data_IF_062427819092
#
_entry.id   IF_062427819092
#
_cell.length_a   1.000
_cell.length_b   1.000
_cell.length_c   1.000
_cell.angle_alpha   90.00
_cell.angle_beta   90.00
_cell.angle_gamma   90.00
#
_symmetry.space_group_name_H-M   'P 1'
#
loop_
_entity.id
_entity.type
_entity.pdbx_description
1 polymer ?
#
# COMPACT_ATOMS: atom_id res chain seq x y z
N UNK A 1 2.69 2.79 30.83
CA UNK A 1 2.40 4.12 30.61
C UNK A 1 1.99 3.71 29.02
N UNK A 2 0.54 4.41 28.29
CA UNK A 2 -0.41 3.82 27.54
C UNK A 2 0.12 5.22 26.11
N UNK A 3 0.08 4.26 24.65
CA UNK A 3 1.07 4.75 23.80
C UNK A 3 0.23 6.12 23.12
N UNK A 4 0.90 7.26 22.98
CA UNK A 4 0.07 8.30 22.43
C UNK A 4 1.02 8.20 20.84
N UNK A 5 -0.10 8.94 20.07
CA UNK A 5 0.30 9.28 18.46
C UNK A 5 -0.55 10.67 18.35
N UNK A 6 0.57 11.16 17.48
CA UNK A 6 0.83 12.75 16.55
C UNK A 6 0.53 12.48 15.48
N UNK A 7 -0.07 13.40 14.41
CA UNK A 7 0.08 13.45 12.83
C UNK A 7 0.82 15.00 12.35
N UNK A 8 1.81 15.10 13.14
CA UNK A 8 2.98 16.08 13.12
C UNK A 8 4.59 15.32 12.81
N UNK A 9 5.25 16.14 12.10
CA UNK A 9 6.27 15.77 12.17
C UNK A 9 7.19 16.56 13.09
N UNK A 10 8.71 16.37 13.20
CA UNK A 10 9.26 16.59 14.50
C UNK A 10 9.46 17.99 14.57
N UNK A 11 9.21 18.60 13.17
CA UNK A 11 8.98 19.93 13.14
C UNK A 11 7.77 20.68 13.02
N UNK A 12 6.61 19.99 13.78
CA UNK A 12 5.88 20.39 14.12
C UNK A 12 4.67 20.74 12.93
N UNK A 13 5.14 20.20 11.44
CA UNK A 13 4.65 20.25 9.91
C UNK A 13 3.45 19.02 9.60
N UNK A 14 2.37 19.44 9.40
CA UNK A 14 1.62 18.25 8.99
C UNK A 14 1.92 17.74 7.69
N UNK A 15 3.09 17.05 7.52
CA UNK A 15 4.11 17.07 5.95
C UNK A 15 3.00 15.61 4.88
N UNK A 16 3.01 14.96 6.11
CA UNK A 16 2.54 13.66 5.30
C UNK A 16 1.37 12.72 6.09
N UNK A 17 1.09 13.09 7.35
CA UNK A 17 0.10 12.29 8.24
C UNK A 17 -0.78 13.27 8.52
N UNK A 18 -2.13 12.76 8.70
CA UNK A 18 -3.23 12.99 8.37
C UNK A 18 -4.61 12.49 8.34
N UNK A 19 -5.83 13.10 7.95
CA UNK A 19 -6.92 12.70 7.54
C UNK A 19 -7.00 11.97 6.13
N UNK A 20 -6.95 10.55 6.29
CA UNK A 20 -7.48 10.19 4.51
C UNK A 20 -9.04 9.63 4.54
N UNK A 21 -9.77 10.54 3.06
CA UNK A 21 -11.01 10.49 3.09
C UNK A 21 -11.03 9.73 1.53
N UNK A 22 -12.60 9.17 1.35
CA UNK A 22 -12.40 8.49 0.02
C UNK A 22 -11.60 7.04 -0.52
N UNK A 23 -11.36 6.54 0.29
CA UNK A 23 -10.30 5.48 -0.46
C UNK A 23 -11.04 3.91 0.11
N UNK A 24 -10.07 2.80 0.10
CA UNK A 24 -10.51 1.58 0.78
C UNK A 24 -9.09 1.55 1.56
N UNK A 25 -9.70 0.76 2.90
CA UNK A 25 -9.26 0.42 4.24
C UNK A 25 -8.85 -1.38 4.15
N UNK A 26 -7.74 -1.91 3.93
CA UNK A 26 -7.23 -3.13 3.83
C UNK A 26 -7.09 -3.89 5.17
N UNK A 27 -7.55 -5.06 5.73
CA UNK A 27 -7.28 -5.22 7.02
C UNK A 27 -6.12 -6.24 6.64
N UNK A 28 -4.85 -6.53 6.93
CA UNK A 28 -3.74 -7.43 6.54
C UNK A 28 -3.06 -8.20 8.17
N UNK A 29 -2.41 -8.84 7.36
CA UNK A 29 -1.14 -9.82 8.41
C UNK A 29 -0.08 -8.39 7.96
N UNK A 30 0.71 -8.12 9.69
CA UNK A 30 1.76 -7.25 9.91
C UNK A 30 2.79 -7.37 8.45
N UNK A 31 2.89 -9.02 8.67
CA UNK A 31 4.02 -9.44 7.59
C UNK A 31 3.73 -8.93 6.30
N UNK A 32 2.73 -8.70 5.67
CA UNK A 32 2.71 -8.43 4.39
C UNK A 32 2.84 -6.69 4.32
N UNK A 33 2.43 -5.66 5.33
CA UNK A 33 2.58 -4.48 5.41
C UNK A 33 4.53 -4.70 5.32
N UNK A 34 5.07 -5.08 5.94
CA UNK A 34 6.69 -5.20 6.35
C UNK A 34 6.99 -5.61 4.96
N UNK A 35 6.59 -6.58 4.71
CA UNK A 35 7.17 -7.26 3.01
C UNK A 35 7.60 -6.15 2.19
N UNK A 36 5.97 -5.39 2.06
CA UNK A 36 5.39 -4.24 1.26
C UNK A 36 6.58 -2.94 1.26
N UNK A 37 6.80 -2.59 2.62
CA UNK A 37 7.82 -1.59 3.12
C UNK A 37 9.52 -1.99 2.73
N UNK A 38 9.45 -3.30 2.28
CA UNK A 38 10.85 -3.74 2.07
C UNK A 38 10.94 -3.31 0.62
N UNK A 39 12.47 -2.48 0.83
CA UNK A 39 12.73 -1.73 -0.49
C UNK A 39 12.96 -3.30 -1.35
N UNK A 40 13.66 -4.22 -1.28
CA UNK A 40 13.85 -5.25 -2.27
C UNK A 40 12.30 -5.85 -2.59
N UNK A 41 11.31 -5.51 -2.18
CA UNK A 41 10.02 -5.88 -2.52
C UNK A 41 9.52 -5.27 -3.63
N UNK A 42 9.44 -5.98 -4.96
CA UNK A 42 8.96 -5.40 -6.36
C UNK A 42 8.18 -4.56 -6.69
N UNK A 43 6.60 -4.91 -5.98
CA UNK A 43 5.48 -4.82 -5.99
C UNK A 43 5.17 -3.25 -5.89
N UNK A 44 5.65 -2.22 -4.71
CA UNK A 44 5.41 -0.90 -4.81
C UNK A 44 6.48 -0.13 -6.00
N UNK A 45 7.09 -0.84 -6.53
CA UNK A 45 8.09 0.22 -7.56
C UNK A 45 7.04 -0.77 -9.00
N UNK A 46 7.10 -1.19 -9.17
CA UNK A 46 6.00 -1.76 -10.04
C UNK A 46 4.15 -1.08 -10.54
N UNK A 47 4.09 -0.96 -9.21
CA UNK A 47 2.48 -0.47 -8.89
C UNK A 47 3.09 1.41 -9.40
N UNK A 48 3.84 2.06 -8.97
CA UNK A 48 4.39 3.22 -9.36
C UNK A 48 4.61 3.63 -10.52
N UNK A 49 5.31 2.49 -11.41
CA UNK A 49 5.80 2.54 -12.68
C UNK A 49 4.89 1.99 -13.86
N UNK A 50 4.33 1.11 -13.69
CA UNK A 50 3.50 0.73 -14.31
C UNK A 50 2.02 0.92 -14.71
N UNK A 51 1.28 1.43 -13.23
CA UNK A 51 0.24 1.34 -13.12
C UNK A 51 -0.15 2.74 -13.97
N UNK A 52 -1.35 2.91 -14.67
CA UNK A 52 -2.21 3.81 -15.62
C UNK A 52 -2.75 5.07 -14.61
N UNK A 53 -3.11 3.59 -13.25
CA UNK A 53 -4.08 4.80 -12.49
C UNK A 53 -3.50 5.61 -11.68
N UNK A 54 -3.60 6.77 -10.94
CA UNK A 54 -3.46 7.09 -10.26
C UNK A 54 -3.73 6.75 -8.56
N UNK A 55 -2.69 6.01 -8.34
CA UNK A 55 -2.58 5.38 -7.03
C UNK A 55 -2.18 6.25 -5.87
N UNK A 56 -2.90 6.53 -4.75
CA UNK A 56 -2.39 6.54 -3.31
C UNK A 56 -2.86 5.39 -2.37
N UNK A 57 -1.57 5.14 -1.71
CA UNK A 57 -0.91 4.47 -1.06
C UNK A 57 -0.37 4.86 0.25
N UNK A 58 -1.23 4.09 1.32
CA UNK A 58 -0.63 4.62 2.59
C UNK A 58 -0.11 2.55 3.92
N UNK A 59 0.45 2.77 4.29
CA UNK A 59 0.63 1.17 4.69
C UNK A 59 0.96 1.28 6.52
N UNK A 60 0.30 1.31 7.28
CA UNK A 60 -0.04 1.05 8.21
C UNK A 60 0.72 0.00 8.86
N UNK A 61 1.83 -0.03 10.36
CA UNK A 61 2.39 -1.00 10.32
C UNK A 61 1.64 -2.13 11.21
N UNK A 62 0.72 -1.43 11.68
CA UNK A 62 -0.47 -2.42 12.63
C UNK A 62 -1.45 -3.37 11.49
N UNK A 63 -1.29 -3.29 10.36
CA UNK A 63 -1.77 -4.52 9.68
C UNK A 63 -3.00 -4.02 8.76
N UNK A 64 -3.15 -2.18 8.98
CA UNK A 64 -3.87 -1.60 8.00
C UNK A 64 -3.29 -1.03 6.80
N UNK A 65 -3.49 -1.16 5.38
CA UNK A 65 -3.34 -0.95 4.38
C UNK A 65 -4.57 0.36 3.22
N UNK A 66 -4.61 1.76 3.41
CA UNK A 66 -5.34 2.39 3.19
C UNK A 66 -4.98 2.33 1.45
N UNK A 67 -5.88 2.81 0.44
CA UNK A 67 -5.74 2.60 -0.70
C UNK A 67 -6.90 3.68 -1.89
N UNK A 68 -6.55 4.33 -2.50
CA UNK A 68 -7.16 4.79 -2.94
C UNK A 68 -6.96 4.89 -4.90
N UNK A 69 -7.21 4.70 -5.35
CA UNK A 69 -7.30 4.64 -7.23
C UNK A 69 -8.18 5.92 -7.71
N UNK A 70 -8.59 6.29 -9.18
CA UNK A 70 -9.31 6.99 -10.12
C UNK A 70 -10.79 6.20 -9.69
N UNK A 71 -11.08 5.01 -10.11
CA UNK A 71 -12.03 3.94 -9.94
C UNK A 71 -12.02 3.26 -8.63
N UNK A 72 -13.13 2.78 -7.90
CA UNK A 72 -13.47 1.89 -6.91
C UNK A 72 -12.86 0.88 -7.88
N UNK A 73 -13.25 0.20 -8.56
CA UNK A 73 -13.09 -0.91 -9.55
C UNK A 73 -11.77 -1.20 -9.69
N UNK A 74 -10.70 0.25 -10.03
CA UNK A 74 -9.54 -0.58 -9.83
C UNK A 74 -8.50 -0.55 -8.47
N UNK A 75 -9.18 0.58 -7.59
CA UNK A 75 -9.16 0.29 -6.36
C UNK A 75 -9.15 -1.06 -5.53
N UNK A 76 -10.22 -1.53 -5.50
CA UNK A 76 -10.59 -3.47 -5.20
C UNK A 76 -9.64 -4.44 -6.26
N UNK A 77 -9.45 -3.78 -7.34
CA UNK A 77 -8.36 -4.62 -8.24
C UNK A 77 -6.98 -4.71 -7.53
N UNK A 78 -6.15 -3.56 -7.60
CA UNK A 78 -5.19 -3.29 -6.87
C UNK A 78 -5.28 -3.61 -5.09
N UNK A 79 -6.05 -3.14 -4.42
CA UNK A 79 -6.27 -3.90 -2.77
C UNK A 79 -5.89 -5.75 -3.04
N UNK A 80 -6.72 -6.30 -4.17
CA UNK A 80 -6.59 -7.62 -3.93
C UNK A 80 -5.50 -8.08 -4.43
N UNK A 81 -4.74 -7.56 -6.23
CA UNK A 81 -3.57 -7.69 -6.18
C UNK A 81 -1.95 -7.48 -4.61
N UNK A 82 -2.37 -6.52 -3.91
CA UNK A 82 -1.68 -6.31 -3.09
C UNK A 82 -1.71 -7.85 -1.53
N UNK A 83 -3.15 -8.43 -1.39
CA UNK A 83 -3.22 -9.43 -0.92
C UNK A 83 -2.61 -10.91 -1.64
N UNK A 84 -2.76 -10.68 -2.71
CA UNK A 84 -1.87 -12.02 -3.16
C UNK A 84 -0.59 -12.44 -2.98
N UNK A 85 0.16 -10.53 -2.68
CA UNK A 85 1.83 -11.00 -2.98
C UNK A 85 2.20 -11.43 -1.68
N UNK A 86 1.16 -11.62 -0.37
CA UNK A 86 1.67 -12.31 0.86
C UNK A 86 2.94 -13.43 0.92
N UNK A 87 2.10 -14.02 0.16
CA UNK A 87 3.54 -15.28 0.11
C UNK A 87 4.20 -15.53 -0.81
N UNK A 88 3.72 -14.77 -2.03
CA UNK A 88 4.75 -15.17 -3.06
C UNK A 88 6.29 -14.55 -3.11
N UNK A 89 6.99 -15.14 -3.87
CA UNK A 89 8.34 -14.83 -4.03
C UNK A 89 8.49 -13.30 -4.53
N UNK A 90 9.64 -13.07 -4.79
CA UNK A 90 9.79 -11.66 -5.76
C UNK A 90 9.43 -12.37 -6.99
N UNK A 91 10.12 -12.79 -7.23
CA UNK A 91 9.81 -12.93 -8.96
C UNK A 91 8.80 -14.03 -9.40
N UNK A 92 8.08 -14.18 -8.43
CA UNK A 92 6.24 -14.57 -8.51
C UNK A 92 5.59 -13.04 -8.86
N UNK A 93 5.94 -12.14 -7.74
CA UNK A 93 5.24 -10.59 -7.41
C UNK A 93 5.78 -9.77 -8.77
N UNK A 94 6.75 -9.84 -9.59
CA UNK A 94 7.51 -9.48 -10.49
C UNK A 94 6.31 -9.82 -11.45
N UNK A 95 6.22 -11.41 -11.91
CA UNK A 95 5.63 -11.65 -13.17
C UNK A 95 4.03 -11.20 -12.68
N UNK A 96 4.02 -11.47 -11.75
CA UNK A 96 2.17 -11.18 -11.26
C UNK A 96 1.57 -9.37 -11.91
N UNK A 97 2.74 -8.75 -11.45
CA UNK A 97 2.80 -7.43 -11.56
C UNK A 97 2.62 -7.08 -13.51
N UNK A 98 3.32 -8.13 -14.08
CA UNK A 98 3.45 -8.05 -15.78
C UNK A 98 2.13 -8.33 -16.11
N UNK A 99 1.59 -9.26 -15.60
CA UNK A 99 -0.14 -9.85 -15.80
C UNK A 99 -0.98 -9.06 -15.38
N UNK A 100 -1.08 -8.49 -14.22
CA UNK A 100 -2.07 -8.00 -13.10
C UNK A 100 -2.12 -6.51 -13.62
N UNK A 101 -1.39 -5.89 -14.30
CA UNK A 101 -1.34 -4.05 -14.55
C UNK A 101 -1.41 -3.83 -15.77
N UNK A 102 -1.77 -4.29 -16.75
CA UNK A 102 -2.10 -4.00 -18.26
C UNK A 102 -2.86 -3.27 -18.28
#
# INVERSE_FOLDING_TARGET
>A
MESELVCVDSRGKEFILGILSDGYLLHTSIHLCRKLLNAKCPLLKALATRSKARLELVIGMNGKIWLRADTFGETVRLGNLILRCELMSNEEIQQLCETGLK
#
